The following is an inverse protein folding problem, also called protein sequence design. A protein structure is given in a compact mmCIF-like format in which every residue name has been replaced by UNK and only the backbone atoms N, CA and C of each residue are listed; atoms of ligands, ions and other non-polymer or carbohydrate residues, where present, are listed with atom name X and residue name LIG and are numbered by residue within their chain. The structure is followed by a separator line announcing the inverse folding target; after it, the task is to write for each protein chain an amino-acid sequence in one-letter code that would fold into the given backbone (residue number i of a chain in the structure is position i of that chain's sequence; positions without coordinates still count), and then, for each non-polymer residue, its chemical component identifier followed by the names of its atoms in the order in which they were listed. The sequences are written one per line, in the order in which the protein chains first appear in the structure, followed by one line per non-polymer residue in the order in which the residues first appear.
data_IF_991020522928
#
_entry.id   IF_991020522928
#
_cell.length_a   1.000
_cell.length_b   1.000
_cell.length_c   1.000
_cell.angle_alpha   90.00
_cell.angle_beta   90.00
_cell.angle_gamma   90.00
#
_symmetry.space_group_name_H-M   'P 1'
#
loop_
_entity.id
_entity.type
_entity.pdbx_description
1 polymer ?
#
# COMPACT_ATOMS: atom_id res chain seq x y z
N UNK A 1 31.29 18.50 -26.76
CA UNK A 1 30.82 19.94 -26.62
C UNK A 1 29.16 19.61 -25.84
N UNK A 2 28.80 18.98 -24.39
CA UNK A 2 27.27 18.50 -24.30
C UNK A 2 26.80 19.49 -23.50
N UNK A 3 25.51 20.43 -23.74
CA UNK A 3 25.01 21.46 -23.05
C UNK A 3 24.73 20.43 -21.23
N UNK A 4 24.72 21.06 -20.77
CA UNK A 4 24.24 20.77 -19.27
C UNK A 4 23.00 21.70 -19.55
N UNK A 5 21.91 20.94 -19.59
CA UNK A 5 20.43 21.10 -19.00
C UNK A 5 20.20 20.94 -17.48
N UNK A 6 20.18 22.45 -16.94
CA UNK A 6 19.92 22.37 -15.61
C UNK A 6 18.65 22.31 -14.94
N UNK A 7 18.53 20.94 -14.10
CA UNK A 7 17.47 20.55 -13.43
C UNK A 7 16.32 22.22 -12.73
N UNK A 8 15.24 21.79 -13.28
CA UNK A 8 14.34 22.82 -12.83
C UNK A 8 13.86 22.33 -11.73
N UNK A 9 13.72 22.24 -10.74
CA UNK A 9 12.95 21.87 -9.97
C UNK A 9 11.45 22.40 -10.10
N UNK A 10 10.25 21.49 -10.47
CA UNK A 10 9.06 21.84 -10.69
C UNK A 10 8.60 22.22 -9.19
N UNK A 11 8.21 23.57 -8.91
CA UNK A 11 7.92 24.32 -7.33
C UNK A 11 6.46 23.85 -7.30
N UNK A 12 5.51 22.83 -7.85
CA UNK A 12 4.75 22.40 -7.48
C UNK A 12 3.81 21.32 -6.45
N UNK A 13 5.08 20.32 -5.98
CA UNK A 13 4.75 19.37 -5.52
C UNK A 13 5.36 19.69 -3.55
N UNK A 14 6.29 20.83 -4.09
CA UNK A 14 6.46 21.56 -2.30
C UNK A 14 6.34 22.29 -1.59
N UNK A 15 5.52 22.89 -2.46
CA UNK A 15 4.36 23.82 -1.87
C UNK A 15 3.21 23.31 -1.07
N UNK A 16 2.44 22.12 -1.56
CA UNK A 16 1.17 21.88 -0.98
C UNK A 16 1.60 20.78 0.67
N UNK A 17 2.92 20.48 1.17
CA UNK A 17 3.05 19.95 2.10
C UNK A 17 4.04 21.07 2.84
N UNK A 18 4.31 21.79 2.51
CA UNK A 18 4.37 23.47 3.77
C UNK A 18 3.34 24.20 3.96
N UNK A 19 2.02 24.20 3.31
CA UNK A 19 1.12 24.90 3.48
C UNK A 19 -0.16 23.98 4.25
N UNK A 20 0.21 23.05 4.58
CA UNK A 20 -0.61 21.87 5.43
C UNK A 20 0.08 22.47 6.77
N UNK A 21 1.11 22.06 7.07
CA UNK A 21 1.58 22.76 8.00
C UNK A 21 1.62 24.02 9.34
N UNK A 22 1.10 25.05 8.39
CA UNK A 22 1.19 26.34 8.75
C UNK A 22 -0.42 26.99 9.63
N UNK A 23 -1.21 25.84 9.04
CA UNK A 23 -2.48 26.69 9.34
C UNK A 23 -3.45 26.03 10.22
N UNK A 24 -2.24 24.82 11.16
CA UNK A 24 -3.49 24.17 12.23
C UNK A 24 -3.82 25.07 12.93
N UNK A 25 -4.63 25.42 13.53
CA UNK A 25 -4.92 26.08 15.17
C UNK A 25 -4.53 25.14 15.74
N UNK A 26 -3.54 25.51 17.00
CA UNK A 26 -2.46 24.99 18.08
C UNK A 26 -3.60 23.88 18.80
N UNK A 27 -3.97 22.82 18.43
CA UNK A 27 -4.24 21.26 18.86
C UNK A 27 -3.56 21.24 19.89
N UNK A 28 -3.57 21.20 21.00
CA UNK A 28 -2.99 20.60 22.57
C UNK A 28 -2.73 19.37 22.16
N UNK A 29 -1.73 18.86 21.45
CA UNK A 29 -1.71 17.28 21.19
C UNK A 29 -1.40 16.80 22.54
N UNK A 30 -2.39 16.22 23.21
CA UNK A 30 -2.32 15.85 24.59
C UNK A 30 -1.34 14.27 24.63
N UNK A 31 -0.78 13.82 23.12
CA UNK A 31 -0.23 12.59 23.58
C UNK A 31 0.35 13.28 22.03
N UNK A 32 1.97 12.99 22.51
CA UNK A 32 2.93 14.05 21.48
C UNK A 32 3.76 13.05 20.32
N UNK A 33 3.68 13.10 19.12
CA UNK A 33 3.95 12.45 18.23
C UNK A 33 5.53 12.09 18.38
N UNK A 34 5.80 10.81 17.93
CA UNK A 34 6.98 9.98 18.01
C UNK A 34 7.61 10.32 16.80
N UNK A 35 8.97 11.17 16.99
CA UNK A 35 9.78 11.15 16.09
C UNK A 35 10.73 10.55 16.12
N UNK A 36 11.62 9.87 14.63
CA UNK A 36 12.58 8.69 14.97
C UNK A 36 13.62 9.01 13.66
N UNK A 37 15.06 9.08 14.30
CA UNK A 37 15.92 9.65 13.05
C UNK A 37 16.62 7.99 12.43
N UNK A 38 17.42 7.95 11.53
CA UNK A 38 17.63 6.74 11.25
C UNK A 38 19.08 7.00 10.46
N UNK A 39 20.16 6.74 10.47
CA UNK A 39 21.20 6.28 9.39
C UNK A 39 21.34 5.39 9.07
N UNK A 40 21.20 4.81 7.89
CA UNK A 40 21.43 3.44 6.92
C UNK A 40 22.48 3.43 6.21
N UNK A 41 23.79 2.34 6.07
CA UNK A 41 24.44 1.75 4.99
C UNK A 41 24.45 0.79 4.75
N UNK A 42 23.46 0.36 3.36
CA UNK A 42 23.52 -1.00 2.88
C UNK A 42 24.62 -0.79 1.45
N UNK A 43 25.79 -2.15 1.60
CA UNK A 43 26.58 -2.52 0.66
C UNK A 43 25.31 -3.26 -0.28
N UNK A 44 25.37 -3.25 -1.68
CA UNK A 44 25.01 -4.77 -2.23
C UNK A 44 25.99 -4.98 -3.28
N UNK A 45 26.11 -6.25 -3.72
CA UNK A 45 26.88 -6.80 -4.88
C UNK A 45 25.94 -6.46 -6.25
N UNK A 46 25.08 -6.18 -6.19
CA UNK A 46 24.45 -6.08 -7.80
C UNK A 46 23.51 -5.06 -7.23
N UNK A 47 23.43 -3.83 -7.24
CA UNK A 47 22.49 -2.69 -6.82
C UNK A 47 21.36 -2.41 -8.09
N UNK A 48 22.26 -2.90 -9.48
CA UNK A 48 21.23 -2.45 -10.40
C UNK A 48 20.65 -3.67 -10.76
N UNK A 49 20.38 -4.88 -10.23
CA UNK A 49 19.76 -6.03 -10.03
C UNK A 49 19.80 -6.64 -11.92
N UNK A 50 21.08 -6.70 -12.31
CA UNK A 50 20.97 -7.28 -13.43
C UNK A 50 21.64 -8.41 -13.35
N UNK A 51 21.58 -9.52 -14.70
CA UNK A 51 22.49 -11.07 -15.14
C UNK A 51 23.55 -10.69 -15.38
N UNK A 52 23.82 -9.43 -16.32
CA UNK A 52 25.32 -8.80 -17.27
C UNK A 52 25.92 -8.53 -16.75
N UNK A 53 25.64 -6.89 -16.16
CA UNK A 53 26.49 -6.04 -15.66
C UNK A 53 26.27 -5.70 -14.33
N UNK A 54 26.38 -6.52 -13.60
CA UNK A 54 26.40 -6.56 -11.81
C UNK A 54 27.41 -5.18 -11.83
N UNK A 55 26.77 -4.52 -10.89
CA UNK A 55 27.32 -2.98 -10.10
C UNK A 55 27.23 -3.34 -8.60
N UNK A 56 28.37 -3.02 -7.87
CA UNK A 56 28.65 -3.34 -6.47
C UNK A 56 29.08 -1.89 -6.00
N UNK A 57 27.45 -1.31 -5.14
CA UNK A 57 27.95 0.18 -4.20
C UNK A 57 27.31 0.05 -3.24
N UNK A 58 27.80 1.40 -2.60
CA UNK A 58 27.32 1.82 -1.09
C UNK A 58 26.19 2.07 -1.37
N UNK A 59 24.60 2.49 -0.54
CA UNK A 59 23.70 3.18 -0.13
C UNK A 59 24.20 3.63 0.97
N UNK A 60 24.16 5.16 0.84
CA UNK A 60 23.85 6.06 2.77
C UNK A 60 23.03 6.64 2.53
N UNK A 61 21.45 5.99 3.63
CA UNK A 61 21.08 6.60 3.54
C UNK A 61 20.18 7.33 4.84
N UNK A 62 19.80 8.68 5.29
CA UNK A 62 19.25 9.16 6.57
C UNK A 62 17.74 9.26 6.01
N UNK A 63 16.80 8.55 7.09
CA UNK A 63 15.83 8.51 7.56
C UNK A 63 14.91 9.73 8.76
N UNK A 64 14.10 10.14 8.43
CA UNK A 64 12.66 10.75 9.68
C UNK A 64 11.87 10.33 9.41
N UNK A 65 11.42 9.77 10.48
CA UNK A 65 10.10 9.02 10.59
C UNK A 65 9.31 9.47 11.38
N UNK A 66 7.93 9.77 11.20
CA UNK A 66 7.33 10.46 12.57
C UNK A 66 5.98 9.66 12.61
N UNK A 67 5.35 9.44 14.01
CA UNK A 67 3.88 8.73 14.17
C UNK A 67 3.36 9.43 14.82
N UNK A 68 2.17 9.86 14.65
CA UNK A 68 0.99 10.84 16.35
C UNK A 68 0.05 9.87 15.43
N UNK A 69 -0.87 9.68 16.67
CA UNK A 69 -2.10 9.74 16.79
C UNK A 69 -3.31 10.44 17.76
N UNK A 70 -3.91 11.39 17.70
CA UNK A 70 -5.16 11.87 18.38
C UNK A 70 -5.56 11.85 19.36
N UNK A 71 -5.64 12.32 20.69
CA UNK A 71 -6.63 11.10 21.76
C UNK A 71 -8.29 11.47 21.10
N UNK A 72 -8.79 10.27 21.20
CA UNK A 72 -10.34 10.39 21.29
C UNK A 72 -11.04 11.15 21.48
N UNK A 73 -11.71 11.67 19.96
CA UNK A 73 -12.46 12.83 20.72
C UNK A 73 -13.70 13.67 19.26
N UNK A 74 -14.29 14.41 18.95
CA UNK A 74 -15.07 14.84 17.70
C UNK A 74 -14.07 15.15 16.91
N UNK A 75 -12.85 15.75 17.03
CA UNK A 75 -11.93 14.86 15.47
C UNK A 75 -10.62 13.97 15.79
N UNK A 76 -10.64 13.05 15.37
CA UNK A 76 -9.59 12.09 15.73
C UNK A 76 -8.51 12.28 14.23
N UNK A 77 -7.59 12.23 14.41
CA UNK A 77 -6.51 11.65 13.12
C UNK A 77 -5.09 11.09 13.55
N UNK A 78 -4.26 10.34 12.64
CA UNK A 78 -3.46 9.50 12.48
C UNK A 78 -2.93 9.86 11.67
N UNK A 79 -1.16 9.96 11.58
CA UNK A 79 -0.04 10.10 11.05
C UNK A 79 0.71 9.25 11.32
N UNK A 80 1.52 8.60 10.03
CA UNK A 80 2.89 7.77 9.67
C UNK A 80 3.48 8.55 8.41
N UNK A 81 4.15 9.12 8.70
CA UNK A 81 4.89 9.55 7.84
C UNK A 81 6.74 9.09 7.75
N UNK A 82 7.32 8.64 6.92
CA UNK A 82 8.73 8.06 6.72
C UNK A 82 9.42 9.47 5.37
N UNK A 83 10.56 9.70 5.69
CA UNK A 83 10.71 10.83 4.59
C UNK A 83 12.62 10.06 4.59
N UNK A 84 12.86 10.13 3.29
CA UNK A 84 14.56 9.41 3.46
C UNK A 84 15.37 10.28 2.36
N UNK A 85 16.38 10.87 2.39
CA UNK A 85 17.31 10.86 1.47
C UNK A 85 18.78 9.87 1.08
N UNK A 86 18.61 9.55 0.19
CA UNK A 86 19.74 8.24 -0.14
C UNK A 86 21.01 8.64 -1.16
N UNK A 87 22.20 8.27 -0.79
CA UNK A 87 23.08 9.12 -2.06
C UNK A 87 24.25 7.06 -2.06
N UNK A 88 24.39 7.43 -3.46
CA UNK A 88 25.25 5.94 -4.02
C UNK A 88 27.11 6.58 -3.83
N UNK A 89 27.90 6.06 -3.03
CA UNK A 89 29.09 5.88 -3.28
C UNK A 89 29.66 5.72 -4.51
N UNK A 90 29.53 4.98 -5.33
CA UNK A 90 30.15 5.11 -6.81
C UNK A 90 29.44 5.62 -7.96
N UNK A 91 28.49 5.88 -7.18
CA UNK A 91 27.55 6.92 -8.55
C UNK A 91 26.83 6.02 -9.09
N UNK A 92 26.25 4.11 -8.80
CA UNK A 92 25.75 3.73 -9.39
C UNK A 92 24.02 4.23 -9.74
N UNK A 93 23.37 5.41 -9.15
CA UNK A 93 22.24 6.06 -8.86
C UNK A 93 22.46 7.33 -8.45
N UNK A 94 21.49 8.38 -9.31
CA UNK A 94 21.56 9.90 -8.60
C UNK A 94 21.18 9.43 -7.42
N UNK A 95 21.09 10.45 -6.63
CA UNK A 95 20.55 10.95 -5.05
C UNK A 95 19.49 10.02 -5.37
N UNK A 96 18.54 10.01 -4.46
CA UNK A 96 17.10 9.45 -4.35
C UNK A 96 16.13 10.05 -2.99
N UNK A 97 15.16 10.66 -3.63
CA UNK A 97 14.37 10.95 -2.34
C UNK A 97 13.24 9.95 -1.95
N UNK A 98 13.49 9.05 -0.93
CA UNK A 98 12.26 8.27 -0.61
C UNK A 98 11.40 8.85 0.23
N UNK A 99 10.16 8.95 0.03
CA UNK A 99 9.04 9.42 0.33
C UNK A 99 7.99 8.33 0.71
N UNK A 100 6.84 8.13 2.33
CA UNK A 100 6.05 7.04 2.51
C UNK A 100 5.21 8.01 3.82
N UNK A 101 4.09 8.13 3.76
CA UNK A 101 3.60 8.97 4.71
C UNK A 101 1.96 8.44 4.11
N UNK A 102 1.04 8.32 5.25
CA UNK A 102 0.13 7.99 5.63
C UNK A 102 -0.70 9.05 6.54
N UNK A 103 -1.76 9.92 6.02
CA UNK A 103 -2.48 10.73 7.00
C UNK A 103 -4.02 10.28 6.44
N UNK A 104 -4.78 9.88 7.98
CA UNK A 104 -6.28 9.82 7.91
C UNK A 104 -6.61 11.09 8.97
N UNK A 105 -7.70 11.84 8.84
CA UNK A 105 -8.72 12.61 9.58
C UNK A 105 -10.46 12.17 9.35
N UNK A 106 -11.04 12.02 10.73
CA UNK A 106 -12.46 12.24 10.97
C UNK A 106 -12.53 13.01 11.91
N UNK A 107 -13.77 13.95 11.29
CA UNK A 107 -14.15 15.26 12.15
C UNK A 107 -15.61 15.11 11.94
N UNK A 108 -16.64 15.14 13.33
CA UNK A 108 -17.41 14.99 13.36
C UNK A 108 -18.38 16.29 13.86
N UNK A 109 -18.54 16.71 12.39
CA UNK A 109 -19.22 18.15 12.54
C UNK A 109 -20.53 18.64 13.14
N UNK A 110 -21.35 17.56 12.63
CA UNK A 110 -22.90 17.70 13.63
C UNK A 110 -22.67 15.91 13.99
N UNK A 111 -23.68 15.85 14.71
CA UNK A 111 -24.36 15.02 15.28
C UNK A 111 -24.25 13.36 13.53
N UNK A 112 -24.07 12.17 13.58
CA UNK A 112 -24.05 11.86 12.52
C UNK A 112 -23.12 12.25 10.91
N UNK A 113 -22.89 13.58 11.04
CA UNK A 113 -22.30 13.58 9.31
C UNK A 113 -20.74 14.32 10.62
N UNK A 114 -19.70 13.22 9.50
CA UNK A 114 -18.15 13.85 9.85
C UNK A 114 -17.99 14.47 8.61
N UNK A 115 -16.79 14.92 8.54
CA UNK A 115 -16.07 15.01 7.28
C UNK A 115 -14.53 14.16 7.20
N UNK A 116 -14.30 13.57 6.48
CA UNK A 116 -13.04 12.57 6.35
C UNK A 116 -12.23 13.61 5.51
N UNK A 117 -10.76 13.34 5.71
CA UNK A 117 -9.32 13.43 4.97
C UNK A 117 -8.71 12.30 5.15
N UNK A 118 -8.44 11.79 4.12
CA UNK A 118 -6.96 11.08 3.57
C UNK A 118 -5.93 11.44 2.48
N UNK A 119 -4.86 11.22 2.84
CA UNK A 119 -3.75 11.42 2.14
C UNK A 119 -2.94 10.40 2.72
N UNK A 120 -2.50 9.66 0.79
CA UNK A 120 -1.56 8.77 1.21
C UNK A 120 -0.44 8.73 0.09
N UNK A 121 1.09 9.13 0.36
CA UNK A 121 2.04 9.20 -0.58
C UNK A 121 2.71 7.73 -0.30
N UNK A 122 3.39 6.90 -2.05
CA UNK A 122 3.68 5.70 -1.72
C UNK A 122 4.93 5.70 -2.85
N UNK A 123 5.76 5.33 -2.54
CA UNK A 123 6.47 4.52 -4.02
C UNK A 123 5.93 3.54 -4.56
N UNK A 124 5.75 3.63 -5.94
CA UNK A 124 5.28 2.34 -6.81
C UNK A 124 6.12 1.95 -7.82
N UNK A 125 6.61 0.84 -8.31
CA UNK A 125 6.39 0.76 -9.26
C UNK A 125 6.38 1.38 -10.66
N UNK A 126 6.72 1.98 -11.38
CA UNK A 126 6.39 2.42 -12.42
C UNK A 126 6.25 0.86 -14.03
N UNK A 127 7.46 -0.17 -13.72
CA UNK A 127 7.02 -1.46 -14.25
C UNK A 127 6.62 -2.52 -13.24
N UNK A 128 5.71 -3.35 -13.02
CA UNK A 128 5.81 -3.89 -11.77
C UNK A 128 6.60 -5.18 -12.83
N UNK A 129 6.38 -5.57 -13.71
CA UNK A 129 7.79 -6.73 -14.40
C UNK A 129 8.80 -6.54 -14.28
N UNK A 130 9.25 -5.52 -13.81
CA UNK A 130 10.87 -4.64 -14.05
C UNK A 130 11.08 -5.29 -12.41
N UNK A 131 12.50 -4.97 -12.46
CA UNK A 131 13.54 -4.78 -10.83
C UNK A 131 12.76 -3.67 -10.48
N UNK A 132 13.18 -4.17 -8.84
CA UNK A 132 12.77 -2.95 -8.30
C UNK A 132 13.99 -2.39 -8.10
N UNK A 133 14.41 -1.47 -8.60
CA UNK A 133 15.10 -0.36 -8.68
C UNK A 133 14.99 1.29 -8.60
N UNK A 134 16.03 2.47 -8.13
CA UNK A 134 15.64 3.45 -7.84
C UNK A 134 14.59 4.11 -9.14
N UNK A 135 15.60 3.96 -10.65
CA UNK A 135 14.64 4.48 -12.15
C UNK A 135 13.15 3.73 -12.43
N UNK A 136 13.22 2.50 -11.33
CA UNK A 136 11.71 1.94 -12.19
C UNK A 136 10.85 2.25 -10.71
N UNK A 137 11.29 3.31 -9.93
CA UNK A 137 10.03 3.94 -8.80
C UNK A 137 9.23 4.91 -9.47
N UNK A 138 8.62 5.75 -9.03
CA UNK A 138 7.56 6.32 -8.63
C UNK A 138 6.81 7.47 -7.36
N UNK A 139 6.80 8.36 -7.18
CA UNK A 139 5.89 8.69 -6.15
C UNK A 139 4.32 8.50 -6.63
N UNK A 140 3.17 8.08 -5.72
CA UNK A 140 2.18 8.24 -6.08
C UNK A 140 1.46 8.79 -4.83
N UNK A 141 0.59 10.07 -4.99
CA UNK A 141 -0.12 11.00 -3.91
C UNK A 141 -1.59 10.71 -4.28
N UNK A 142 -2.12 9.95 -3.58
CA UNK A 142 -3.36 10.10 -3.16
C UNK A 142 -4.32 10.74 -2.35
N UNK A 143 -4.72 11.74 -2.25
CA UNK A 143 -5.75 12.68 -1.79
C UNK A 143 -7.15 12.30 -1.70
N UNK A 144 -7.77 12.25 -0.79
CA UNK A 144 -9.53 11.89 -0.92
C UNK A 144 -9.81 12.80 0.69
N UNK A 145 -11.02 13.34 0.04
CA UNK A 145 -11.83 14.29 1.03
C UNK A 145 -13.52 14.09 0.40
N UNK A 146 -14.29 14.10 1.60
CA UNK A 146 -15.75 14.61 2.03
C UNK A 146 -16.32 14.08 2.78
N UNK A 147 -17.77 14.58 2.67
CA UNK A 147 -18.54 14.05 4.05
C UNK A 147 -18.87 12.89 3.87
N UNK A 148 -19.52 12.32 5.49
CA UNK A 148 -19.65 11.07 5.45
C UNK A 148 -21.03 11.31 6.73
N UNK A 149 -22.48 11.03 6.39
CA UNK A 149 -23.56 10.95 7.12
C UNK A 149 -24.22 9.86 7.34
N UNK A 150 -24.43 9.67 8.72
CA UNK A 150 -24.78 7.86 9.07
C UNK A 150 -26.34 8.75 10.08
N UNK A 151 -26.73 7.84 9.49
CA UNK A 151 -28.92 8.16 10.49
C UNK A 151 -28.98 6.78 10.42
N UNK A 152 -29.56 6.76 11.56
CA UNK A 152 -29.91 5.84 12.51
C UNK A 152 -31.63 5.34 12.18
N UNK A 153 -31.95 5.06 11.30
CA UNK A 153 -33.64 4.40 10.84
C UNK A 153 -34.20 3.41 11.86
N UNK A 154 -33.99 3.95 13.38
CA UNK A 154 -34.07 2.96 14.54
C UNK A 154 -33.10 2.40 15.23
N UNK A 155 -33.48 1.02 15.55
CA UNK A 155 -32.43 0.65 16.61
C UNK A 155 -31.48 -0.45 15.94
N UNK A 156 -32.02 -0.58 14.64
CA UNK A 156 -31.65 -1.62 13.91
C UNK A 156 -30.95 -1.49 12.30
N UNK A 157 -31.30 -0.42 12.09
CA UNK A 157 -31.35 -0.07 11.06
C UNK A 157 -30.10 1.51 10.76
N UNK A 158 -29.14 1.18 9.91
CA UNK A 158 -28.25 2.61 9.74
C UNK A 158 -28.30 2.71 8.48
N UNK A 159 -28.45 3.41 7.78
CA UNK A 159 -28.43 4.15 6.57
C UNK A 159 -26.47 5.51 6.45
N UNK A 160 -25.90 5.29 6.05
CA UNK A 160 -24.68 5.92 5.66
C UNK A 160 -24.76 6.33 4.04
N UNK A 161 -24.34 7.71 3.88
CA UNK A 161 -24.38 8.14 3.02
C UNK A 161 -23.18 8.95 2.56
N UNK A 162 -22.41 8.91 1.45
CA UNK A 162 -21.07 9.77 1.33
C UNK A 162 -20.53 10.01 0.19
N UNK A 163 -20.22 11.25 0.13
CA UNK A 163 -19.57 12.12 -1.45
C UNK A 163 -18.13 12.39 -0.97
N UNK A 164 -17.22 11.90 -1.70
CA UNK A 164 -15.90 12.66 -1.86
C UNK A 164 -15.12 12.59 -3.03
N UNK A 165 -13.91 13.56 -2.70
CA UNK A 165 -13.35 13.76 -3.82
C UNK A 165 -12.18 13.59 -3.76
N UNK A 166 -11.44 12.81 -4.82
CA UNK A 166 -10.32 12.05 -4.54
C UNK A 166 -9.06 12.72 -5.89
N UNK A 167 -8.09 13.10 -5.66
CA UNK A 167 -7.30 13.48 -6.71
C UNK A 167 -6.04 12.17 -6.52
N UNK A 168 -5.43 11.70 -7.29
CA UNK A 168 -4.61 10.95 -7.65
C UNK A 168 -3.48 11.64 -8.26
N UNK A 169 -2.25 11.78 -8.14
CA UNK A 169 -0.60 12.69 -8.49
C UNK A 169 0.40 11.42 -8.30
N UNK A 170 0.92 11.20 -9.77
CA UNK A 170 2.50 11.08 -9.45
C UNK A 170 3.22 12.32 -10.13
N UNK A 171 4.54 11.44 -9.67
CA UNK A 171 5.94 12.55 -9.83
C UNK A 171 6.26 12.37 -11.07
N UNK A 172 6.58 11.41 -11.58
CA UNK A 172 6.74 11.08 -13.32
C UNK A 172 6.06 11.77 -14.38
N UNK A 173 5.76 12.86 -15.33
CA UNK A 173 5.35 13.17 -16.13
C UNK A 173 4.60 11.99 -17.21
N UNK A 174 5.39 10.92 -16.96
CA UNK A 174 4.79 9.62 -18.22
C UNK A 174 3.53 9.08 -17.52
N UNK A 175 3.51 8.99 -16.26
CA UNK A 175 2.06 8.71 -15.62
C UNK A 175 1.33 9.34 -15.76
N UNK A 176 -0.14 8.56 -15.57
CA UNK A 176 -1.79 9.41 -15.55
C UNK A 176 -1.99 9.76 -14.14
N UNK A 177 -2.15 11.18 -14.12
CA UNK A 177 -2.98 11.72 -12.91
C UNK A 177 -4.12 11.40 -13.52
N UNK A 178 -5.23 11.54 -12.13
CA UNK A 178 -6.56 11.44 -12.21
C UNK A 178 -7.21 12.36 -10.88
N UNK A 179 -8.58 12.66 -11.13
CA UNK A 179 -9.15 13.40 -10.74
C UNK A 179 -10.53 12.63 -10.29
N UNK A 180 -11.20 12.85 -8.77
CA UNK A 180 -12.53 11.33 -9.00
C UNK A 180 -13.57 12.36 -7.93
N UNK A 181 -14.51 11.58 -8.41
CA UNK A 181 -15.58 11.89 -7.32
C UNK A 181 -16.46 10.93 -7.11
N UNK A 182 -16.56 10.26 -5.90
CA UNK A 182 -17.10 9.03 -5.58
C UNK A 182 -18.16 9.14 -4.51
N UNK A 183 -19.44 8.71 -5.14
CA UNK A 183 -20.73 8.62 -4.20
C UNK A 183 -21.25 7.48 -3.79
N UNK A 184 -21.67 7.16 -2.21
CA UNK A 184 -21.97 6.13 -2.08
C UNK A 184 -23.08 5.78 -1.33
N UNK A 185 -23.87 4.95 -1.30
CA UNK A 185 -25.47 5.10 -0.04
C UNK A 185 -24.89 3.35 0.43
N UNK A 186 -25.12 3.36 1.56
CA UNK A 186 -25.52 2.27 2.38
C UNK A 186 -26.19 1.91 3.18
N UNK A 187 -27.21 0.92 3.52
CA UNK A 187 -28.43 0.49 4.00
C UNK A 187 -27.96 -1.26 5.02
N UNK A 188 -27.54 -0.99 5.88
CA UNK A 188 -27.01 -1.90 7.30
C UNK A 188 -27.97 -2.24 8.33
N UNK A 189 -28.38 -3.53 8.15
CA UNK A 189 -29.80 -4.01 8.97
C UNK A 189 -28.86 -5.21 10.20
N UNK A 190 -29.39 -4.45 11.67
CA UNK A 190 -28.65 -5.60 12.43
C UNK A 190 -29.46 -6.81 12.79
N UNK A 191 -29.37 -7.85 12.03
CA UNK A 191 -30.85 -9.03 12.48
C UNK A 191 -30.39 -9.51 13.65
N UNK A 192 -29.30 -9.50 14.61
CA UNK A 192 -29.35 -9.91 15.91
C UNK A 192 -27.47 -9.51 16.29
N UNK A 193 -27.32 -9.40 17.55
CA UNK A 193 -25.88 -8.74 18.62
C UNK A 193 -24.44 -9.40 17.76
N UNK A 194 -24.82 -10.80 16.90
CA UNK A 194 -24.17 -11.39 16.28
C UNK A 194 -24.14 -10.91 14.21
N UNK A 195 -25.17 -10.56 13.88
CA UNK A 195 -25.35 -10.61 12.65
C UNK A 195 -26.12 -9.02 11.94
N UNK A 196 -25.28 -9.11 10.93
CA UNK A 196 -25.42 -7.93 10.35
C UNK A 196 -25.37 -7.80 8.56
N UNK A 197 -26.16 -6.74 8.21
CA UNK A 197 -26.17 -7.01 6.64
C UNK A 197 -26.60 -6.49 6.02
N UNK A 198 -26.31 -5.91 4.64
CA UNK A 198 -27.48 -5.01 4.09
C UNK A 198 -26.91 -4.58 3.02
N UNK A 199 -27.19 -3.61 1.55
CA UNK A 199 -27.27 -3.24 0.31
C UNK A 199 -26.18 -1.89 0.55
N UNK A 200 -25.31 -1.88 -0.47
CA UNK A 200 -24.42 -0.49 -1.00
C UNK A 200 -24.65 -0.34 -2.56
N UNK A 201 -24.53 0.63 -2.44
CA UNK A 201 -24.34 1.36 -4.20
C UNK A 201 -23.25 2.11 -3.79
N UNK A 202 -22.61 2.13 -4.92
CA UNK A 202 -21.32 3.05 -4.85
C UNK A 202 -21.18 4.01 -7.05
N UNK A 203 -20.65 4.82 -7.12
CA UNK A 203 -20.32 5.58 -8.24
C UNK A 203 -19.43 6.33 -7.91
N UNK A 204 -18.51 5.72 -9.18
CA UNK A 204 -16.89 6.56 -8.94
C UNK A 204 -16.92 7.07 -10.23
N UNK A 205 -16.66 8.25 -10.39
CA UNK A 205 -16.56 9.16 -11.74
C UNK A 205 -14.92 9.83 -11.65
N UNK A 206 -13.99 8.72 -12.60
CA UNK A 206 -12.47 9.55 -12.86
C UNK A 206 -12.66 10.58 -13.88
N UNK A 207 -12.05 11.57 -13.97
CA UNK A 207 -11.28 12.47 -15.03
C UNK A 207 -9.60 12.36 -15.09
N UNK A 208 -8.99 11.33 -16.51
CA UNK A 208 -7.70 11.66 -16.33
C UNK A 208 -7.40 12.60 -17.06
N UNK A 209 -5.97 12.92 -16.89
CA UNK A 209 -5.13 14.26 -17.31
C UNK A 209 -5.02 14.12 -18.57
N UNK A 210 -4.86 12.67 -19.30
CA UNK A 210 -5.29 12.54 -20.62
C UNK A 210 -5.99 12.78 -21.55
N UNK A 211 -7.10 13.38 -20.75
CA UNK A 211 -8.63 13.49 -21.04
C UNK A 211 -9.52 12.63 -21.28
N UNK A 212 -9.21 11.04 -20.55
CA UNK A 212 -9.74 10.10 -20.40
C UNK A 212 -11.14 9.92 -19.57
N UNK A 213 -12.02 9.38 -19.34
CA UNK A 213 -12.77 8.98 -18.22
C UNK A 213 -13.01 7.86 -17.93
N UNK A 214 -13.03 7.38 -16.59
CA UNK A 214 -13.51 6.25 -16.09
C UNK A 214 -14.96 6.27 -15.12
N UNK A 215 -15.63 5.54 -15.92
CA UNK A 215 -16.57 5.31 -15.04
C UNK A 215 -16.96 4.11 -14.08
N UNK A 216 -17.20 3.87 -12.77
CA UNK A 216 -17.53 2.51 -11.87
C UNK A 216 -18.64 2.67 -11.28
N UNK A 217 -19.48 1.35 -11.89
CA UNK A 217 -20.73 1.81 -10.77
C UNK A 217 -20.48 0.58 -9.84
N UNK A 218 -20.88 -0.09 -8.83
CA UNK A 218 -21.13 -0.94 -8.12
C UNK A 218 -22.31 -0.95 -7.60
N UNK A 219 -23.00 -2.26 -7.22
CA UNK A 219 -24.06 -2.32 -6.30
C UNK A 219 -23.93 -4.20 -5.72
N UNK A 220 -23.35 -3.85 -4.47
CA UNK A 220 -23.33 -5.10 -3.60
C UNK A 220 -24.35 -5.22 -2.76
N UNK A 221 -24.42 -6.60 -1.67
CA UNK A 221 -24.93 -7.53 -0.47
C UNK A 221 -23.68 -7.36 0.74
N UNK A 222 -23.96 -6.90 1.81
CA UNK A 222 -22.96 -6.86 2.38
C UNK A 222 -23.43 -7.90 3.77
N UNK A 223 -22.45 -8.54 4.58
CA UNK A 223 -22.28 -9.46 5.65
C UNK A 223 -21.37 -9.48 6.51
N UNK A 224 -21.95 -9.21 7.71
CA UNK A 224 -20.52 -9.53 8.73
C UNK A 224 -21.36 -10.46 9.74
N UNK A 225 -20.68 -11.31 10.23
CA UNK A 225 -21.11 -12.04 11.65
C UNK A 225 -20.19 -12.04 12.65
N UNK A 226 -20.12 -11.85 13.36
CA UNK A 226 -19.18 -12.68 14.94
C UNK A 226 -19.12 -13.05 15.76
N UNK A 227 -18.81 -14.42 15.58
CA UNK A 227 -18.77 -15.56 16.73
C UNK A 227 -18.01 -15.68 17.62
N UNK A 228 -17.61 -16.38 18.65
CA UNK A 228 -17.12 -16.07 19.90
C UNK A 228 -15.54 -15.76 19.81
N UNK A 229 -15.49 -16.35 18.54
CA UNK A 229 -13.66 -16.59 18.04
C UNK A 229 -13.50 -16.54 16.69
N UNK A 230 -14.54 -16.74 16.10
CA UNK A 230 -14.61 -16.06 14.53
C UNK A 230 -15.19 -14.99 13.76
N UNK A 231 -14.59 -13.82 13.07
CA UNK A 231 -15.12 -13.26 12.52
C UNK A 231 -15.35 -13.08 11.22
N UNK A 232 -16.37 -12.61 10.13
CA UNK A 232 -16.88 -12.96 9.01
C UNK A 232 -17.00 -11.56 8.48
N UNK A 233 -16.45 -11.07 7.32
CA UNK A 233 -17.23 -9.98 6.90
C UNK A 233 -16.91 -10.73 5.18
N UNK A 234 -17.84 -10.26 4.49
CA UNK A 234 -18.13 -10.76 3.18
C UNK A 234 -18.92 -9.52 2.74
N UNK A 235 -19.10 -9.60 1.15
CA UNK A 235 -19.67 -8.24 0.09
C UNK A 235 -19.30 -9.71 -0.88
N UNK A 236 -20.89 -9.81 -2.07
CA UNK A 236 -21.03 -9.92 -3.18
C UNK A 236 -21.67 -8.75 -3.83
N UNK A 237 -20.88 -8.48 -4.85
CA UNK A 237 -21.84 -7.63 -5.98
C UNK A 237 -21.71 -7.34 -7.50
N UNK A 238 -22.13 -6.88 -8.08
CA UNK A 238 -22.15 -6.10 -9.66
C UNK A 238 -21.59 -5.15 -10.00
N UNK A 239 -20.29 -5.00 -10.63
CA UNK A 239 -19.35 -3.52 -10.78
C UNK A 239 -19.95 -3.85 -12.47
N UNK A 240 -20.19 -2.53 -12.76
CA UNK A 240 -19.73 -2.13 -14.37
C UNK A 240 -18.76 -0.74 -14.51
N UNK A 241 -17.76 -1.13 -15.34
CA UNK A 241 -16.91 -0.23 -15.74
C UNK A 241 -16.92 0.55 -16.91
N UNK A 242 -17.23 1.61 -17.44
CA UNK A 242 -17.40 2.41 -18.59
C UNK A 242 -15.96 3.23 -18.85
N UNK A 243 -15.10 3.08 -19.75
CA UNK A 243 -13.77 4.34 -20.04
C UNK A 243 -14.45 4.39 -21.40
N UNK A 244 -14.49 5.97 -21.28
CA UNK A 244 -14.46 6.77 -23.01
C UNK A 244 -12.51 7.92 -23.19
N UNK A 245 -12.25 7.42 -24.23
CA UNK A 245 -10.91 8.01 -25.08
C UNK A 245 -11.50 8.55 -26.03
N UNK A 246 -11.54 10.04 -25.88
CA UNK A 246 -12.22 10.66 -27.35
C UNK A 246 -13.40 10.16 -27.69
N UNK A 247 -14.01 9.26 -29.19
CA UNK A 247 -15.03 8.81 -29.42
C UNK A 247 -14.83 7.53 -29.29
N UNK A 248 -13.64 6.97 -28.40
CA UNK A 248 -13.60 5.10 -28.31
C UNK A 248 -14.92 5.26 -26.84
N UNK A 249 -15.78 4.18 -26.49
CA UNK A 249 -15.86 3.86 -25.17
C UNK A 249 -16.11 2.31 -25.14
N UNK A 250 -15.23 1.83 -23.81
CA UNK A 250 -15.51 0.84 -23.71
C UNK A 250 -16.08 0.11 -22.57
N UNK A 251 -16.96 -0.72 -22.25
CA UNK A 251 -17.50 -0.80 -21.41
C UNK A 251 -17.00 -2.65 -20.65
N UNK A 252 -16.93 -2.81 -19.76
CA UNK A 252 -16.93 -3.87 -19.00
C UNK A 252 -17.38 -3.82 -17.96
N UNK A 253 -18.25 -5.18 -17.75
CA UNK A 253 -18.70 -5.83 -15.97
C UNK A 253 -18.58 -7.20 -15.95
N UNK A 254 -18.91 -7.30 -14.37
CA UNK A 254 -18.90 -8.44 -14.07
C UNK A 254 -18.90 -8.42 -12.50
N UNK A 255 -18.88 -9.82 -11.94
CA UNK A 255 -19.11 -10.13 -10.36
C UNK A 255 -18.03 -9.88 -9.14
N UNK A 256 -18.02 -8.79 -8.82
CA UNK A 256 -17.22 -8.38 -7.69
C UNK A 256 -17.44 -8.87 -5.72
N UNK A 257 -16.42 -8.80 -5.21
CA UNK A 257 -16.27 -9.01 -3.89
C UNK A 257 -15.74 -9.05 -2.91
N UNK A 258 -16.05 -9.58 -2.00
CA UNK A 258 -14.43 -9.44 -1.13
C UNK A 258 -14.98 -10.56 0.36
N UNK A 259 -14.28 -11.42 1.14
CA UNK A 259 -14.55 -12.06 2.11
C UNK A 259 -13.15 -11.45 3.02
N UNK A 260 -13.29 -11.46 4.47
CA UNK A 260 -12.61 -11.85 5.58
C UNK A 260 -12.82 -12.49 6.38
N UNK A 261 -11.85 -13.25 6.54
CA UNK A 261 -12.74 -14.44 7.90
C UNK A 261 -11.15 -14.10 8.46
N UNK A 262 -11.37 -14.05 10.26
CA UNK A 262 -10.81 -14.07 11.24
C UNK A 262 -10.85 -15.14 11.97
N UNK A 263 -9.83 -15.61 12.36
CA UNK A 263 -10.74 -17.16 13.21
C UNK A 263 -9.04 -17.60 14.70
N UNK A 264 -9.27 -17.16 16.11
CA UNK A 264 -8.58 -17.13 17.31
C UNK A 264 -9.07 -18.34 17.38
N UNK A 265 -8.17 -19.56 16.96
CA UNK A 265 -8.45 -20.98 17.07
C UNK A 265 -7.70 -21.25 18.82
N UNK A 266 -6.93 -20.43 18.84
CA UNK A 266 -6.33 -20.51 20.68
C UNK A 266 -5.93 -18.83 21.03
N UNK A 267 -5.68 -18.77 22.39
CA UNK A 267 -5.12 -17.75 23.19
C UNK A 267 -3.90 -17.07 21.76
N UNK A 268 -3.05 -18.00 21.53
CA UNK A 268 -1.88 -17.67 20.68
C UNK A 268 -1.82 -18.30 19.33
N UNK A 269 -2.91 -18.62 18.57
CA UNK A 269 -2.80 -19.15 17.17
C UNK A 269 -4.35 -18.17 16.57
N UNK A 270 -4.08 -17.43 15.38
CA UNK A 270 -4.95 -16.76 14.78
C UNK A 270 -4.49 -17.81 13.29
N UNK A 271 -5.71 -17.89 12.47
CA UNK A 271 -6.10 -17.76 11.21
C UNK A 271 -6.39 -16.47 10.80
N UNK A 272 -6.61 -16.76 9.69
CA UNK A 272 -7.07 -15.59 8.40
C UNK A 272 -6.82 -15.67 6.81
N UNK A 273 -8.14 -15.09 6.34
CA UNK A 273 -8.05 -15.25 4.98
C UNK A 273 -9.30 -13.94 4.33
N UNK A 274 -8.33 -13.12 3.94
CA UNK A 274 -9.04 -12.57 2.55
C UNK A 274 -8.58 -12.77 1.47
N UNK A 275 -10.18 -12.60 0.67
CA UNK A 275 -10.20 -12.45 -1.09
C UNK A 275 -10.92 -11.25 -1.25
N UNK A 276 -10.56 -10.91 -2.98
CA UNK A 276 -11.31 -9.93 -3.04
C UNK A 276 -10.88 -10.20 -4.59
N UNK A 277 -12.46 -9.45 -5.37
CA UNK A 277 -12.38 -9.33 -6.70
C UNK A 277 -12.82 -7.89 -6.97
N UNK A 278 -12.25 -7.45 -7.66
CA UNK A 278 -12.68 -5.63 -8.02
C UNK A 278 -12.54 -5.20 -9.93
N UNK A 279 -13.41 -4.88 -10.09
CA UNK A 279 -13.05 -3.86 -11.64
C UNK A 279 -12.74 -2.70 -11.28
N UNK A 280 -11.03 -2.51 -11.47
CA UNK A 280 -10.50 -1.14 -10.99
C UNK A 280 -9.20 -0.05 -12.42
N UNK A 281 -8.96 0.94 -11.59
CA UNK A 281 -7.83 1.42 -13.00
C UNK A 281 -6.46 1.69 -12.35
N UNK A 282 -5.52 1.93 -12.81
CA UNK A 282 -4.44 2.14 -12.13
C UNK A 282 -4.21 3.59 -11.44
N UNK A 283 -5.23 4.27 -11.15
CA UNK A 283 -5.29 5.86 -10.74
C UNK A 283 -5.99 5.53 -9.37
N UNK A 284 -6.54 4.39 -9.49
CA UNK A 284 -6.88 4.22 -8.20
C UNK A 284 -6.22 3.48 -7.00
N UNK A 285 -6.53 3.72 -5.67
CA UNK A 285 -6.13 3.15 -4.38
C UNK A 285 -5.95 1.74 -4.16
N UNK A 286 -6.40 1.13 -5.10
CA UNK A 286 -5.97 -0.37 -5.20
C UNK A 286 -4.62 -1.25 -4.54
N UNK A 287 -3.82 -0.75 -5.16
CA UNK A 287 -2.90 -0.77 -4.86
C UNK A 287 -1.72 -0.57 -2.84
N UNK A 288 -2.69 0.79 -3.11
CA UNK A 288 -2.49 1.02 -1.92
C UNK A 288 -3.08 0.57 -0.35
N UNK A 289 -3.88 -0.10 -1.14
CA UNK A 289 -5.54 -0.99 -0.10
C UNK A 289 -4.78 -2.64 0.04
N UNK A 290 -3.91 -2.73 -1.00
CA UNK A 290 -3.74 -3.95 -0.88
C UNK A 290 -2.03 -4.43 -1.52
N UNK A 291 -1.40 -3.81 -0.69
CA UNK A 291 -0.09 -3.20 -0.90
C UNK A 291 1.24 -4.09 -1.67
N UNK A 292 0.66 -5.69 -1.40
CA UNK A 292 0.94 -7.21 -1.73
C UNK A 292 1.24 -6.97 -3.64
N UNK A 293 0.29 -6.20 -4.43
CA UNK A 293 -0.01 -6.54 -5.60
C UNK A 293 0.05 -4.85 -6.45
N UNK A 294 1.33 -5.15 -7.44
CA UNK A 294 1.55 -3.12 -7.80
C UNK A 294 1.26 -3.28 -9.41
N UNK A 295 0.61 -2.27 -9.75
CA UNK A 295 -0.07 -2.50 -11.39
C UNK A 295 0.94 -2.15 -12.07
N UNK A 296 1.04 -2.40 -13.42
CA UNK A 296 1.89 -2.06 -14.35
C UNK A 296 0.99 -0.39 -14.67
N UNK A 297 1.81 0.41 -14.09
CA UNK A 297 1.40 2.23 -14.27
C UNK A 297 1.69 2.53 -15.73
N UNK A 298 2.46 1.81 -16.42
CA UNK A 298 2.63 2.21 -18.20
C UNK A 298 1.84 1.62 -18.95
N UNK A 299 0.49 0.64 -18.36
CA UNK A 299 -0.86 0.42 -19.11
C UNK A 299 -1.79 0.82 -18.47
N UNK A 300 -2.63 2.07 -19.24
CA UNK A 300 -3.27 2.82 -19.04
C UNK A 300 -4.48 1.97 -19.07
N UNK A 301 -5.09 1.32 -18.40
CA UNK A 301 -6.26 0.30 -18.76
C UNK A 301 -6.90 -0.12 -17.98
N UNK A 302 -8.11 -0.49 -17.96
CA UNK A 302 -8.60 -1.09 -17.12
C UNK A 302 -8.48 -2.95 -16.65
N UNK A 303 -8.81 -3.24 -15.14
CA UNK A 303 -8.02 -4.16 -14.88
C UNK A 303 -9.05 -4.76 -14.13
N UNK A 304 -9.13 -5.90 -14.02
CA UNK A 304 -10.15 -7.16 -13.15
C UNK A 304 -8.60 -7.99 -12.04
N UNK A 305 -8.73 -7.10 -10.88
CA UNK A 305 -8.35 -7.83 -10.15
C UNK A 305 -8.90 -8.97 -9.27
N UNK A 306 -8.00 -9.99 -8.99
CA UNK A 306 -8.63 -11.41 -7.86
C UNK A 306 -7.31 -11.29 -7.36
N UNK A 307 -7.57 -11.50 -5.47
CA UNK A 307 -6.23 -11.45 -4.76
C UNK A 307 -7.27 -12.57 -3.70
N UNK A 308 -6.27 -13.49 -3.29
CA UNK A 308 -6.08 -14.16 -2.55
C UNK A 308 -5.26 -14.72 -1.07
N UNK A 309 -5.60 -13.78 0.43
CA UNK A 309 -4.49 -14.54 1.46
C UNK A 309 -4.91 -14.99 1.99
N UNK A 310 -4.36 -16.19 2.41
CA UNK A 310 -4.85 -17.34 3.95
C UNK A 310 -3.20 -17.61 4.51
N UNK A 311 -3.59 -17.02 5.80
CA UNK A 311 -2.01 -16.86 6.68
C UNK A 311 -3.04 -17.65 8.27
N UNK A 312 -1.65 -17.71 8.89
CA UNK A 312 -1.42 -17.43 10.30
C UNK A 312 -0.86 -16.66 11.30
N UNK A 313 -0.94 -16.07 12.01
CA UNK A 313 -0.04 -15.72 13.29
C UNK A 313 0.12 -16.43 14.07
N UNK A 314 1.12 -16.85 14.30
CA UNK A 314 1.25 -17.90 15.61
C UNK A 314 1.93 -17.14 16.63
N UNK A 315 1.73 -16.72 18.12
CA UNK A 315 2.54 -16.15 19.55
C UNK A 315 2.68 -16.99 19.95
N UNK A 316 4.23 -17.39 20.72
CA UNK A 316 5.01 -18.31 21.76
C UNK A 316 4.74 -17.96 22.95
N UNK A 317 4.84 -19.22 24.09
CA UNK A 317 5.15 -18.44 25.23
C UNK A 317 5.97 -17.80 25.59
N UNK A 318 7.37 -17.82 24.97
CA UNK A 318 8.51 -17.43 24.67
C UNK A 318 8.86 -15.71 24.29
N UNK A 319 7.62 -15.67 23.55
CA UNK A 319 8.09 -14.12 22.90
C UNK A 319 8.06 -14.19 21.85
N UNK A 320 8.33 -15.42 20.81
CA UNK A 320 8.34 -15.45 19.44
C UNK A 320 7.35 -15.25 18.75
N UNK A 321 7.31 -15.14 17.66
CA UNK A 321 6.14 -14.63 16.79
C UNK A 321 6.24 -14.88 15.09
N UNK A 322 5.10 -16.27 14.79
CA UNK A 322 5.66 -16.58 13.56
C UNK A 322 4.72 -16.16 12.46
N UNK A 323 4.53 -15.50 11.59
CA UNK A 323 3.48 -15.18 10.32
C UNK A 323 4.14 -15.78 8.97
N UNK A 324 2.78 -16.37 9.06
CA UNK A 324 2.83 -17.26 7.73
C UNK A 324 1.55 -16.35 6.41
N UNK A 325 1.97 -16.50 5.08
CA UNK A 325 1.10 -15.74 4.71
C UNK A 325 1.25 -16.99 3.46
N UNK A 326 0.41 -16.81 2.41
CA UNK A 326 -0.13 -17.80 1.35
C UNK A 326 -0.64 -16.82 0.47
N UNK A 327 -0.11 -16.08 -0.53
CA UNK A 327 -1.21 -15.53 -1.97
C UNK A 327 -1.38 -16.12 -3.05
N UNK A 328 -2.38 -15.70 -3.78
CA UNK A 328 -2.56 -15.69 -4.94
C UNK A 328 -3.24 -14.75 -5.33
N UNK A 329 -2.54 -13.86 -6.94
CA UNK A 329 -2.76 -12.63 -7.42
C UNK A 329 -3.22 -12.83 -9.15
N UNK A 330 -4.23 -12.29 -9.38
CA UNK A 330 -4.47 -12.47 -11.09
C UNK A 330 -5.22 -11.12 -11.14
N UNK A 331 -4.13 -10.39 -12.27
CA UNK A 331 -4.68 -9.05 -12.79
C UNK A 331 -5.55 -9.41 -14.57
N UNK A 332 -6.17 -9.38 -14.75
CA UNK A 332 -6.54 -9.76 -16.28
C UNK A 332 -6.63 -7.84 -16.94
N UNK A 333 -5.95 -7.45 -17.36
CA UNK A 333 -5.59 -6.22 -18.07
C UNK A 333 -6.99 -6.03 -19.27
N UNK A 334 -8.33 -5.82 -19.76
CA UNK A 334 -9.21 -6.05 -20.39
C UNK A 334 -9.25 -5.18 -21.49
N UNK A 335 -8.49 -4.08 -21.40
CA UNK A 335 -8.39 -3.55 -22.64
C UNK A 335 -6.98 -4.01 -24.34
N UNK A 336 -6.56 -4.76 -23.43
CA UNK A 336 -4.81 -5.38 -24.18
C UNK A 336 -4.71 -6.99 -23.67
N UNK A 337 -6.11 -7.64 -23.49
CA UNK A 337 -5.80 -8.92 -22.94
C UNK A 337 -4.99 -9.35 -22.50
N UNK A 338 -4.20 -8.87 -21.81
CA UNK A 338 -3.01 -9.66 -21.26
C UNK A 338 -3.50 -10.24 -19.54
N UNK A 339 -3.23 -10.34 -19.29
CA UNK A 339 -3.20 -11.59 -18.03
C UNK A 339 -1.48 -11.91 -17.12
N UNK A 340 -1.78 -11.79 -15.74
CA UNK A 340 -0.42 -11.40 -14.65
C UNK A 340 -0.82 -12.83 -13.84
N UNK A 341 -0.26 -13.53 -13.31
CA UNK A 341 -0.85 -14.67 -12.33
C UNK A 341 0.19 -14.47 -11.57
N UNK A 342 0.38 -14.60 -10.25
CA UNK A 342 1.15 -14.81 -9.22
C UNK A 342 0.72 -15.63 -7.92
N UNK A 343 1.78 -15.94 -7.24
CA UNK A 343 1.87 -17.23 -6.40
C UNK A 343 2.93 -17.34 -5.25
N UNK A 344 2.55 -16.92 -4.33
CA UNK A 344 3.66 -17.11 -3.30
C UNK A 344 3.47 -17.34 -1.61
N UNK A 345 4.38 -17.30 -1.07
CA UNK A 345 4.49 -17.57 0.62
C UNK A 345 5.23 -16.63 0.60
N UNK A 346 4.73 -16.09 2.11
CA UNK A 346 5.91 -14.91 2.58
C UNK A 346 5.80 -15.19 4.02
N UNK A 347 6.78 -14.87 5.19
CA UNK A 347 7.02 -15.80 5.87
C UNK A 347 8.19 -14.93 6.87
N UNK A 348 7.67 -14.18 8.14
CA UNK A 348 7.99 -13.66 9.22
C UNK A 348 7.75 -14.36 10.38
N UNK A 349 9.24 -14.16 10.71
CA UNK A 349 9.32 -14.45 12.18
C UNK A 349 10.36 -13.70 13.16
N UNK A 350 9.93 -13.09 14.29
CA UNK A 350 10.65 -12.38 15.42
C UNK A 350 10.92 -13.11 16.58
N UNK A 351 12.13 -12.89 16.93
CA UNK A 351 11.97 -13.16 18.30
C UNK A 351 12.97 -12.65 19.06
N UNK A 352 12.21 -11.87 20.35
CA UNK A 352 13.16 -11.31 21.64
C UNK A 352 14.09 -12.04 21.89
N UNK A 353 15.77 -12.10 22.37
CA UNK A 353 16.84 -12.54 22.51
C UNK A 353 17.12 -11.58 23.67
N UNK A 354 16.23 -11.74 24.91
CA UNK A 354 16.31 -11.07 26.23
C UNK A 354 16.01 -9.57 26.32
N UNK A 355 16.53 -8.73 26.97
CA UNK A 355 15.74 -7.51 27.09
C UNK A 355 16.48 -6.39 25.87
N UNK A 356 17.79 -6.17 25.42
CA UNK A 356 17.92 -5.86 24.49
C UNK A 356 18.16 -6.16 22.98
N UNK A 357 18.22 -7.53 22.69
CA UNK A 357 17.97 -7.85 21.84
C UNK A 357 17.44 -8.44 20.77
N UNK A 358 16.40 -8.14 19.60
CA UNK A 358 15.75 -8.75 18.77
C UNK A 358 15.97 -9.03 17.72
N UNK A 359 15.50 -10.23 17.44
CA UNK A 359 16.07 -10.94 15.75
C UNK A 359 14.83 -11.00 15.22
N UNK A 360 15.08 -10.94 14.16
CA UNK A 360 13.59 -10.62 12.61
C UNK A 360 14.39 -11.79 11.79
N UNK A 361 13.62 -12.43 10.85
CA UNK A 361 14.07 -13.35 9.82
C UNK A 361 12.38 -13.41 8.72
N UNK A 362 12.71 -12.99 7.16
CA UNK A 362 11.60 -13.41 6.74
C UNK A 362 12.45 -13.83 5.15
N UNK A 363 11.35 -14.75 4.72
CA UNK A 363 11.42 -15.65 3.43
C UNK A 363 10.22 -15.13 2.34
N UNK A 364 10.64 -14.62 1.60
CA UNK A 364 9.56 -14.66 0.38
C UNK A 364 9.92 -15.40 -0.92
N UNK A 365 8.58 -16.11 -1.49
CA UNK A 365 9.09 -16.69 -2.56
C UNK A 365 8.12 -16.40 -3.23
N UNK A 366 7.81 -16.04 -4.97
CA UNK A 366 7.20 -15.84 -5.62
C UNK A 366 7.18 -16.69 -7.17
N UNK A 367 6.07 -17.25 -7.60
CA UNK A 367 6.13 -17.60 -8.95
C UNK A 367 5.08 -16.29 -9.56
N UNK A 368 5.60 -16.03 -10.79
CA UNK A 368 4.66 -14.96 -11.73
C UNK A 368 4.60 -15.66 -12.62
N UNK A 369 3.38 -15.78 -13.34
CA UNK A 369 3.02 -15.76 -14.96
C UNK A 369 2.64 -14.54 -15.46
N UNK A 370 3.39 -14.11 -16.84
CA UNK A 370 2.79 -13.49 -17.67
C UNK A 370 2.30 -14.12 -19.23
N UNK A 371 0.96 -14.10 -19.34
CA UNK A 371 0.22 -14.71 -20.47
C UNK A 371 0.82 -14.30 -22.13
N UNK A 372 1.20 -13.08 -22.73
CA UNK A 372 1.29 -12.41 -23.30
C UNK A 372 2.56 -13.26 -24.05
N UNK A 373 3.57 -13.72 -23.68
CA UNK A 373 4.86 -14.21 -23.94
C UNK A 373 5.05 -15.74 -23.30
N UNK A 374 4.24 -16.55 -23.36
CA UNK A 374 4.44 -17.25 -21.73
C UNK A 374 5.93 -17.11 -20.72
N UNK A 375 6.31 -16.28 -20.27
CA UNK A 375 7.28 -15.42 -19.81
C UNK A 375 7.00 -15.86 -18.03
N UNK A 376 8.05 -16.50 -17.15
CA UNK A 376 7.63 -17.18 -16.39
C UNK A 376 8.55 -16.18 -15.11
N UNK A 377 8.41 -15.85 -14.05
CA UNK A 377 9.46 -15.26 -13.12
C UNK A 377 9.35 -16.35 -12.00
N UNK A 378 10.74 -16.30 -11.37
CA UNK A 378 10.53 -17.36 -9.90
C UNK A 378 11.60 -15.95 -8.89
N UNK A 379 10.72 -15.51 -8.03
CA UNK A 379 11.68 -14.65 -7.39
C UNK A 379 11.75 -14.92 -5.78
N UNK A 380 12.99 -15.44 -5.26
CA UNK A 380 13.09 -15.74 -3.86
C UNK A 380 14.09 -14.50 -2.88
N UNK A 381 13.30 -13.85 -2.22
CA UNK A 381 13.74 -13.16 -1.28
C UNK A 381 13.85 -13.65 0.32
N UNK A 382 15.10 -13.43 1.06
CA UNK A 382 15.89 -13.54 2.25
C UNK A 382 16.49 -13.01 2.95
N UNK A 383 15.90 -12.30 3.98
CA UNK A 383 16.95 -11.43 4.53
C UNK A 383 16.13 -11.50 6.31
N UNK A 384 17.12 -11.48 7.02
CA UNK A 384 17.43 -11.35 8.95
C UNK A 384 18.43 -10.08 9.24
N UNK A 385 17.76 -9.86 10.28
CA UNK A 385 17.87 -8.37 11.13
C UNK A 385 18.18 -8.90 12.61
N UNK A 386 19.33 -7.95 13.28
CA UNK A 386 19.26 -7.93 14.70
C UNK A 386 19.29 -6.46 14.67
N UNK A 387 18.78 -6.60 15.65
CA UNK A 387 18.49 -4.72 16.30
C UNK A 387 18.98 -5.01 17.90
N UNK A 388 19.78 -3.88 18.38
CA UNK A 388 20.31 -4.08 19.89
C UNK A 388 19.54 -2.79 20.66
N UNK A 389 19.10 -2.65 21.69
CA UNK A 389 18.35 -1.62 21.95
C UNK A 389 19.65 -1.21 22.76
N UNK A 390 20.61 0.30 22.81
CA UNK A 390 21.83 0.41 23.34
C UNK A 390 21.38 1.09 24.56
N UNK A 391 20.47 2.08 23.96
CA UNK A 391 19.30 2.94 25.19
C UNK A 391 17.69 2.87 24.93
N UNK A 392 16.87 3.28 25.82
CA UNK A 392 15.63 3.48 25.52
C UNK A 392 14.82 4.16 24.09
N UNK A 393 16.17 4.89 23.82
CA UNK A 393 15.88 5.93 22.36
C UNK A 393 17.02 5.52 21.53
N UNK A 394 17.65 4.76 21.87
CA UNK A 394 18.52 5.01 20.43
C UNK A 394 19.03 3.16 20.35
N UNK A 395 19.00 2.78 19.30
CA UNK A 395 19.29 1.15 18.32
C UNK A 395 19.92 1.19 17.46
N UNK A 396 20.96 0.26 17.35
CA UNK A 396 21.72 -0.26 16.26
C UNK A 396 21.03 -1.50 15.42
N UNK A 397 20.97 -1.74 14.54
CA UNK A 397 20.69 -2.91 13.54
C UNK A 397 21.75 -3.03 12.37
N UNK A 398 21.72 -4.45 12.52
CA UNK A 398 22.80 -5.03 11.29
C UNK A 398 21.83 -6.14 10.72
N UNK A 399 21.56 -5.61 9.42
CA UNK A 399 20.97 -6.78 8.06
C UNK A 399 21.53 -7.20 7.19
N UNK A 400 21.46 -8.21 6.91
CA UNK A 400 22.16 -9.41 5.65
C UNK A 400 20.65 -9.24 5.08
N UNK A 401 20.51 -9.80 3.95
CA UNK A 401 19.66 -10.74 2.64
C UNK A 401 19.91 -11.14 1.56
N UNK A 402 19.49 -12.40 0.60
CA UNK A 402 19.62 -12.02 -0.53
C UNK A 402 18.46 -12.49 -1.64
N UNK A 403 18.65 -11.91 -2.48
CA UNK A 403 17.01 -11.69 -3.70
C UNK A 403 17.69 -12.48 -4.85
N UNK A 404 17.39 -13.52 -4.90
CA UNK A 404 17.50 -13.66 -6.76
C UNK A 404 16.06 -13.95 -7.67
N UNK A 405 16.69 -13.19 -9.14
CA UNK A 405 14.77 -13.65 -9.51
C UNK A 405 15.50 -14.49 -10.84
N UNK A 406 15.12 -15.29 -11.25
CA UNK A 406 14.96 -16.50 -12.43
C UNK A 406 13.69 -16.05 -13.36
N UNK A 407 14.20 -15.47 -14.61
CA UNK A 407 13.24 -14.76 -15.57
C UNK A 407 13.54 -15.34 -17.07
N UNK A 408 12.29 -15.70 -17.61
CA UNK A 408 12.18 -16.10 -18.97
C UNK A 408 12.90 -14.68 -19.88
N UNK A 409 13.14 -13.66 -19.51
CA UNK A 409 13.61 -12.26 -19.53
C UNK A 409 14.98 -12.30 -18.97
N UNK A 410 16.21 -12.02 -19.91
CA UNK A 410 17.13 -12.28 -19.03
C UNK A 410 17.82 -10.29 -18.49
N UNK A 411 16.57 -9.56 -19.00
CA UNK A 411 16.76 -8.25 -18.52
C UNK A 411 15.95 -8.18 -16.97
N UNK A 412 15.20 -9.33 -16.53
CA UNK A 412 14.98 -8.71 -15.38
C UNK A 412 15.15 -10.28 -14.03
N UNK A 413 16.11 -11.07 -15.29
CA UNK A 413 16.86 -11.69 -14.12
C UNK A 413 18.14 -11.35 -13.62
N UNK A 414 18.40 -11.84 -11.82
CA UNK A 414 19.37 -11.19 -10.91
C UNK A 414 19.42 -11.99 -9.94
N UNK A 415 20.65 -11.75 -9.44
CA UNK A 415 21.33 -12.36 -8.00
C UNK A 415 21.92 -10.82 -7.35
N UNK A 416 21.31 -10.87 -6.04
CA UNK A 416 21.77 -10.06 -5.22
C UNK A 416 21.69 -10.04 -4.08
N UNK A 417 23.27 -9.96 -2.84
CA UNK A 417 23.51 -10.44 -1.40
C UNK A 417 24.16 -8.83 -1.10
N UNK A 418 23.31 -8.66 -0.08
CA UNK A 418 23.65 -7.54 0.72
C UNK A 418 23.46 -7.38 1.93
N UNK A 419 24.51 -6.39 2.37
CA UNK A 419 24.29 -6.12 4.60
C UNK A 419 24.29 -5.18 4.44
N UNK A 420 23.66 -4.26 5.35
CA UNK A 420 23.01 -2.92 5.86
C UNK A 420 23.49 -2.89 7.80
N UNK A 421 23.97 -2.18 7.77
CA UNK A 421 24.24 -1.11 9.45
C UNK A 421 23.05 -0.23 9.70
N UNK A 422 22.63 0.25 10.64
CA UNK A 422 21.64 0.97 10.52
C UNK A 422 21.93 1.45 12.22
N UNK A 423 21.50 2.70 12.92
CA UNK A 423 21.78 3.44 13.85
C UNK A 423 20.23 4.45 13.52
N UNK A 424 19.16 4.17 15.10
CA UNK A 424 18.35 4.87 14.49
C UNK A 424 18.42 5.50 16.33
N UNK A 425 17.38 6.96 16.13
CA UNK A 425 17.29 7.62 17.41
C UNK A 425 15.77 7.80 17.42
N UNK A 426 15.22 7.70 18.81
CA UNK A 426 13.78 8.12 18.93
C UNK A 426 13.85 9.84 19.97
N UNK A 427 13.70 10.46 19.33
CA UNK A 427 13.28 11.61 20.08
C UNK A 427 12.35 11.88 20.74
N UNK A 428 12.82 13.11 21.86
CA UNK A 428 11.71 13.12 22.66
C UNK A 428 11.02 14.30 22.96
#
# INVERSE_FOLDING_TARGET
MVKRNGVFLGTKAGAMVAWLALSMPTVSLAVPPTVTGSLDNRYSDNVTQSAVDEVSDTESRINLSIDHQTDPGRCMASTNAQVGYGTWWDEAYDPELYADAAFFGDCEIRQGLNWELMDSLNQVLQNSRGTDTPDNRTLKNILRTGPRYTMFLGQRDQLSLSAQYQNTEFREPEETDSQRYIGSAAWNHIFDPTLSGGISVSMDRAELDTGGEIDTDVASLNWQKNWAVTQLSASIGYSKLTSRFGSFEQSSDGLVGQVALMRDVTGSLRFFLNASRELTDQTSDFDVRFGEFTFNLRQTSEVEVTALDVGADKSFSSGETLRLVFFANRADYLRVSQKEDSVGIDTVYTRPLGPLWNFDASVRYEYANYDEASENDNTLSVDTRATYSLTRDLSLSGRVGHNRRESDRLANEYEESWVSLGVSYQFR
#
